data_IF_407528038141
#
_entry.id   IF_407528038141
#
_cell.length_a   1.000
_cell.length_b   1.000
_cell.length_c   1.000
_cell.angle_alpha   90.00
_cell.angle_beta   90.00
_cell.angle_gamma   90.00
#
_symmetry.space_group_name_H-M   'P 1'
#
loop_
_entity.id
_entity.type
_entity.pdbx_description
1 polymer ?
#
# COMPACT_ATOMS: atom_id res chain seq x y z
N UNK A 1 15.35 -2.90 28.84
CA UNK A 1 14.83 -3.24 27.32
C UNK A 1 13.11 -2.54 27.01
N UNK A 2 12.77 -1.40 27.05
CA UNK A 2 11.12 -1.92 26.78
C UNK A 2 10.69 -2.75 25.59
N UNK A 3 9.97 -3.50 26.02
CA UNK A 3 9.08 -5.02 24.94
C UNK A 3 8.35 -4.14 24.16
N UNK A 4 8.57 -4.49 23.11
CA UNK A 4 7.91 -3.68 21.91
C UNK A 4 6.34 -4.41 22.13
N UNK A 5 5.55 -3.86 22.42
CA UNK A 5 3.80 -4.02 22.45
C UNK A 5 2.80 -3.50 21.44
N UNK A 6 2.54 -4.29 20.79
CA UNK A 6 1.36 -3.75 19.83
C UNK A 6 0.00 -3.08 20.92
N UNK A 7 -0.25 -3.97 22.19
CA UNK A 7 -1.45 -2.92 22.88
C UNK A 7 -1.03 -1.41 23.21
N UNK A 8 0.18 -1.11 22.99
CA UNK A 8 0.56 0.31 23.11
C UNK A 8 0.30 1.56 21.66
N UNK A 9 -0.54 2.40 22.12
CA UNK A 9 -0.80 3.26 21.08
C UNK A 9 0.13 3.76 20.59
N UNK A 10 0.68 4.04 21.73
CA UNK A 10 2.18 5.06 20.73
C UNK A 10 3.67 4.18 20.02
N UNK A 11 2.99 2.54 19.91
CA UNK A 11 3.97 1.96 19.16
C UNK A 11 3.05 1.70 17.84
N UNK A 12 1.77 1.55 18.01
CA UNK A 12 1.14 1.46 16.61
C UNK A 12 0.89 2.82 15.60
N UNK A 13 1.12 3.87 16.56
CA UNK A 13 1.33 5.47 15.99
C UNK A 13 2.67 4.75 14.90
N UNK A 14 3.76 4.23 15.53
CA UNK A 14 5.08 4.36 14.99
C UNK A 14 5.56 3.16 14.11
N UNK A 15 4.54 1.99 14.45
CA UNK A 15 4.50 0.60 13.03
C UNK A 15 3.50 1.21 12.32
N UNK A 16 2.31 1.66 12.40
CA UNK A 16 1.70 2.51 11.52
C UNK A 16 2.21 3.56 10.43
N UNK A 17 3.28 4.43 10.89
CA UNK A 17 3.99 5.45 9.81
C UNK A 17 5.19 4.67 9.43
N UNK A 18 5.57 3.29 9.87
CA UNK A 18 6.77 2.38 9.14
C UNK A 18 6.07 1.83 7.91
N UNK A 19 5.34 1.14 8.26
CA UNK A 19 4.46 0.20 7.22
C UNK A 19 3.81 1.48 5.99
N UNK A 20 3.43 2.10 6.62
CA UNK A 20 2.61 3.23 5.47
C UNK A 20 3.88 3.99 4.71
N UNK A 21 4.91 4.09 5.02
CA UNK A 21 6.26 4.52 4.45
C UNK A 21 6.45 3.38 3.23
N UNK A 22 6.53 2.11 4.32
CA UNK A 22 7.10 1.61 4.11
C UNK A 22 5.80 0.37 2.40
N UNK A 23 5.03 0.78 2.54
CA UNK A 23 3.66 0.61 1.53
C UNK A 23 4.01 1.08 0.40
N UNK A 24 4.25 2.69 0.64
CA UNK A 24 5.00 3.39 -0.32
C UNK A 24 6.04 3.27 -1.40
N UNK A 25 6.75 2.90 -0.79
CA UNK A 25 8.05 1.85 -1.74
C UNK A 25 7.25 0.87 -2.38
N UNK A 26 6.27 0.14 -1.93
CA UNK A 26 5.94 -1.37 -2.35
C UNK A 26 4.98 -0.48 -3.67
N UNK A 27 4.29 0.35 -3.44
CA UNK A 27 3.07 1.02 -4.55
C UNK A 27 4.39 1.58 -5.43
N UNK A 28 4.55 2.31 -5.51
CA UNK A 28 5.79 2.70 -6.50
C UNK A 28 6.24 1.10 -7.36
N UNK A 29 6.84 0.31 -6.62
CA UNK A 29 7.04 -1.34 -7.45
C UNK A 29 5.54 -1.38 -8.56
N UNK A 30 4.54 -1.57 -7.57
CA UNK A 30 3.11 -1.80 -8.08
C UNK A 30 2.75 -0.73 -9.59
N UNK A 31 3.37 -0.11 -9.38
CA UNK A 31 3.35 1.37 -10.62
C UNK A 31 3.87 0.85 -11.74
N UNK A 32 5.12 0.20 -11.23
CA UNK A 32 6.22 0.10 -12.28
C UNK A 32 5.70 -1.02 -13.20
N UNK A 33 5.52 -1.63 -12.54
CA UNK A 33 5.18 -3.21 -13.10
C UNK A 33 3.83 -2.63 -14.29
N UNK A 34 2.51 -1.98 -13.34
CA UNK A 34 1.26 -1.74 -14.41
C UNK A 34 2.02 -0.81 -15.27
N UNK A 35 2.50 0.63 -14.94
CA UNK A 35 2.35 1.33 -15.92
C UNK A 35 3.55 1.45 -17.15
N UNK A 36 4.98 0.43 -16.83
CA UNK A 36 5.71 0.06 -17.52
C UNK A 36 5.56 -0.44 -19.00
N UNK A 37 4.68 -0.81 -19.10
CA UNK A 37 4.08 -1.37 -20.75
C UNK A 37 2.41 -1.06 -20.89
N UNK A 38 2.16 0.12 -20.55
CA UNK A 38 1.06 0.52 -20.35
C UNK A 38 1.24 1.38 -22.05
N UNK A 39 0.17 0.84 -22.63
CA UNK A 39 -0.38 1.75 -24.10
C UNK A 39 -0.95 3.14 -23.90
N UNK A 40 -0.54 4.01 -23.29
CA UNK A 40 -1.29 5.68 -23.34
C UNK A 40 -2.87 5.68 -24.56
N UNK A 41 -2.55 5.35 -25.33
CA UNK A 41 -3.42 5.16 -26.59
C UNK A 41 -4.87 4.79 -26.30
N UNK A 42 -4.36 3.34 -25.49
CA UNK A 42 -5.69 2.07 -25.42
C UNK A 42 -5.88 2.09 -24.20
N UNK A 43 -5.11 2.74 -23.43
CA UNK A 43 -5.42 2.61 -21.63
C UNK A 43 -5.23 1.21 -21.13
N UNK A 44 -4.32 0.57 -21.88
CA UNK A 44 -4.02 -0.39 -21.66
C UNK A 44 -3.04 -1.64 -21.01
N UNK A 45 -2.58 -1.71 -19.69
CA UNK A 45 -1.53 -2.51 -19.43
C UNK A 45 -1.30 -3.77 -19.93
N UNK A 46 -0.17 -4.03 -20.57
CA UNK A 46 0.44 -4.82 -21.75
C UNK A 46 1.40 -6.11 -20.36
N UNK A 47 1.12 -7.18 -20.46
CA UNK A 47 1.71 -8.09 -19.51
C UNK A 47 2.13 -9.58 -19.89
N UNK A 48 3.43 -10.11 -19.64
CA UNK A 48 3.45 -11.63 -19.41
C UNK A 48 3.33 -12.24 -18.42
N UNK A 49 4.19 -13.51 -18.51
CA UNK A 49 3.72 -14.38 -17.32
C UNK A 49 4.13 -13.77 -15.96
N UNK A 50 5.42 -13.53 -16.21
CA UNK A 50 6.31 -13.68 -15.25
C UNK A 50 5.93 -11.88 -14.52
N UNK A 51 5.24 -10.68 -15.70
CA UNK A 51 4.99 -9.96 -15.17
C UNK A 51 3.53 -9.21 -14.21
N UNK A 52 2.67 -10.81 -14.93
CA UNK A 52 1.60 -10.67 -14.20
C UNK A 52 1.72 -11.20 -12.46
N UNK A 53 2.73 -12.00 -12.61
CA UNK A 53 3.21 -12.44 -11.23
C UNK A 53 3.54 -11.16 -10.34
N UNK A 54 4.43 -10.67 -10.51
CA UNK A 54 5.37 -9.41 -10.07
C UNK A 54 3.91 -8.16 -9.78
N UNK A 55 3.14 -7.56 -10.71
CA UNK A 55 2.12 -7.17 -10.45
C UNK A 55 1.39 -7.25 -9.51
N UNK A 56 0.53 -8.82 -9.26
CA UNK A 56 -0.16 -9.40 -8.15
C UNK A 56 0.66 -9.07 -6.76
N UNK A 57 1.97 -9.61 -7.36
CA UNK A 57 2.42 -9.92 -5.84
C UNK A 57 3.23 -8.61 -5.45
N UNK A 58 3.27 -7.60 -6.06
CA UNK A 58 3.62 -6.03 -5.46
C UNK A 58 2.09 -5.39 -4.84
N UNK A 59 0.95 -6.22 -5.82
CA UNK A 59 -0.47 -5.92 -4.95
C UNK A 59 -0.62 -6.09 -3.82
N UNK A 60 -0.47 -7.59 -3.70
CA UNK A 60 -0.67 -8.29 -2.42
C UNK A 60 -0.21 -6.94 -0.98
N UNK A 61 1.46 -7.32 -1.49
CA UNK A 61 2.57 -6.57 -0.43
C UNK A 61 1.85 -5.19 0.10
N UNK A 62 1.47 -4.31 -1.67
CA UNK A 62 1.06 -3.07 -1.18
C UNK A 62 -0.47 -2.85 -0.46
N UNK A 63 -1.36 -4.12 -0.42
CA UNK A 63 -2.53 -3.65 0.40
C UNK A 63 -2.02 -4.23 1.78
N UNK A 64 -1.53 -5.35 1.87
CA UNK A 64 -1.38 -5.45 3.27
C UNK A 64 -0.34 -4.55 4.27
N UNK A 65 0.44 -4.12 3.51
CA UNK A 65 1.64 -2.78 4.13
C UNK A 65 0.57 -1.49 4.96
N UNK A 66 -0.26 -0.89 3.62
CA UNK A 66 -1.48 -0.20 3.73
C UNK A 66 -2.07 -0.15 4.67
N UNK A 67 -2.99 -1.26 4.40
CA UNK A 67 -3.73 -2.10 5.41
C UNK A 67 -3.29 -2.04 6.96
N UNK A 68 -2.49 -2.70 7.22
CA UNK A 68 -1.81 -2.66 8.78
C UNK A 68 -1.68 -1.42 9.15
N UNK A 69 -0.75 -0.04 8.04
CA UNK A 69 -0.23 0.86 7.75
C UNK A 69 -1.48 1.97 8.60
N UNK A 70 -3.05 1.70 8.01
CA UNK A 70 -4.22 2.48 8.13
C UNK A 70 -4.47 2.09 9.21
N UNK A 71 -4.55 0.61 9.54
CA UNK A 71 -5.56 -0.06 10.59
C UNK A 71 -4.49 0.46 11.90
N UNK A 72 -3.78 0.53 12.41
CA UNK A 72 -3.06 0.71 13.06
C UNK A 72 -2.97 2.51 13.34
N UNK A 73 -2.92 3.24 12.63
CA UNK A 73 -3.23 4.59 12.30
C UNK A 73 -4.41 4.75 13.07
N UNK A 74 -5.76 4.57 12.16
CA UNK A 74 -7.03 4.34 12.77
C UNK A 74 -6.90 4.26 14.30
N UNK A 75 -6.36 3.03 14.73
CA UNK A 75 -6.71 2.47 16.14
C UNK A 75 -6.09 3.33 17.08
N UNK A 76 -4.88 3.84 16.73
CA UNK A 76 -4.26 4.96 17.61
C UNK A 76 -4.82 6.52 17.53
N UNK A 77 -4.81 7.04 16.53
CA UNK A 77 -5.79 8.22 16.21
C UNK A 77 -6.56 8.48 17.40
N UNK A 78 -6.88 9.61 17.87
CA UNK A 78 -7.50 10.09 18.81
C UNK A 78 -7.66 9.89 20.44
N UNK A 79 -6.78 8.33 20.19
CA UNK A 79 -6.93 8.13 22.01
C UNK A 79 -6.00 9.05 22.73
N UNK A 80 -6.39 9.36 24.10
CA UNK A 80 -6.15 10.22 25.35
C UNK A 80 -4.55 9.97 25.72
N UNK A 81 -4.05 8.12 25.53
CA UNK A 81 -3.16 7.60 25.69
C UNK A 81 -1.82 7.83 24.71
N UNK A 82 -2.18 8.27 23.94
CA UNK A 82 -1.05 8.41 22.68
C UNK A 82 -0.74 9.70 22.44
N UNK A 83 0.68 9.78 23.11
CA UNK A 83 1.81 10.97 23.24
C UNK A 83 2.30 11.48 21.92
N UNK A 84 1.94 10.55 20.55
CA UNK A 84 2.64 10.40 19.45
C UNK A 84 1.04 10.82 18.46
N UNK A 85 0.28 11.34 18.86
CA UNK A 85 -1.29 10.97 17.30
C UNK A 85 -0.73 12.28 16.49
N UNK A 86 0.52 13.28 16.18
CA UNK A 86 1.05 13.33 14.80
C UNK A 86 0.58 12.08 13.79
N UNK A 87 1.66 11.22 14.35
CA UNK A 87 1.94 9.81 13.55
C UNK A 87 0.79 8.72 13.52
N UNK A 88 0.23 8.98 14.43
CA UNK A 88 -1.09 8.52 13.58
C UNK A 88 -1.96 8.83 12.52
N UNK A 89 -1.73 10.13 12.47
CA UNK A 89 -2.71 10.73 11.74
C UNK A 89 -1.81 10.66 10.25
N UNK A 90 -0.41 10.82 10.57
CA UNK A 90 0.35 10.80 9.01
C UNK A 90 0.31 9.38 8.50
N UNK A 91 0.46 8.07 9.53
CA UNK A 91 0.31 6.43 9.20
C UNK A 91 -1.21 6.51 8.47
N UNK A 92 -2.46 6.81 8.97
CA UNK A 92 -3.56 6.85 8.80
C UNK A 92 -3.79 7.47 7.46
N UNK A 93 -3.53 8.53 7.01
CA UNK A 93 -3.95 9.36 5.66
C UNK A 93 -2.35 8.40 4.88
N UNK A 94 -1.50 8.75 4.99
CA UNK A 94 -0.19 7.81 4.07
C UNK A 94 -0.84 6.15 3.75
N UNK A 95 -1.37 5.66 4.82
CA UNK A 95 -2.08 4.37 4.21
C UNK A 95 -3.03 4.53 3.74
N UNK A 96 -3.92 5.13 3.90
CA UNK A 96 -5.65 5.20 3.32
C UNK A 96 -5.38 5.68 2.05
N UNK A 97 -4.05 6.30 1.55
CA UNK A 97 -4.10 6.84 0.17
C UNK A 97 -3.67 6.12 -0.72
N UNK A 98 -2.41 5.02 -0.14
CA UNK A 98 -1.85 4.21 -0.73
C UNK A 98 -2.55 2.54 -0.89
N UNK A 99 -3.68 2.42 0.34
CA UNK A 99 -4.90 1.60 -0.16
C UNK A 99 -5.47 1.94 -1.08
N UNK A 100 -5.74 2.98 -1.53
CA UNK A 100 -6.93 3.44 -2.54
C UNK A 100 -6.33 3.30 -3.54
N UNK A 101 -5.27 4.07 -4.21
CA UNK A 101 -4.05 4.40 -5.17
C UNK A 101 -3.67 2.04 -5.49
N UNK A 102 -3.36 1.61 -4.52
CA UNK A 102 -3.13 0.30 -5.34
C UNK A 102 -4.33 -0.57 -5.61
N UNK A 103 -5.56 0.03 -5.21
CA UNK A 103 -6.96 -0.55 -5.63
C UNK A 103 -7.15 0.12 -7.03
N UNK A 104 -7.12 0.87 -7.28
CA UNK A 104 -7.28 1.66 -8.48
C UNK A 104 -6.40 0.94 -9.68
N UNK A 105 -5.08 0.77 -9.14
CA UNK A 105 -4.42 0.21 -9.97
C UNK A 105 -4.88 -1.22 -10.42
N UNK A 106 -4.95 -2.05 -9.55
CA UNK A 106 -5.28 -3.68 -9.35
C UNK A 106 -6.16 -3.64 -10.15
N UNK A 107 -7.46 -2.39 -10.02
CA UNK A 107 -8.89 -2.76 -10.46
C UNK A 107 -8.74 -2.13 -12.44
N UNK A 108 -7.61 -1.09 -12.37
CA UNK A 108 -7.21 -1.12 -13.65
C UNK A 108 -6.76 -2.38 -14.37
N UNK A 109 -5.63 -3.21 -13.99
CA UNK A 109 -4.67 -4.01 -14.40
C UNK A 109 -5.97 -5.39 -14.37
N UNK A 110 -7.31 -5.27 -13.88
CA UNK A 110 -8.00 -6.68 -14.24
C UNK A 110 -8.97 -6.55 -15.11
N UNK A 111 -9.52 -5.00 -15.36
CA UNK A 111 -10.48 -4.58 -15.88
C UNK A 111 -9.69 -4.42 -17.70
N UNK A 112 -8.50 -4.24 -17.49
CA UNK A 112 -8.15 -3.41 -19.23
C UNK A 112 -6.66 -4.02 -18.94
N UNK A 113 -6.06 -5.47 -18.10
CA UNK A 113 -4.84 -5.71 -18.43
C UNK A 113 -5.21 -7.24 -19.32
N UNK A 114 -3.91 -6.71 -20.54
CA UNK A 114 -4.29 -7.53 -21.84
C UNK A 114 -2.80 -8.26 -21.50
N UNK A 115 -2.91 -9.62 -22.02
CA UNK A 115 -1.60 -10.71 -22.00
C UNK A 115 -0.96 -10.75 -23.72
N UNK A 116 -0.05 -10.25 -23.76
CA UNK A 116 0.63 -10.40 -24.84
C UNK A 116 1.28 -12.26 -24.74
N UNK A 117 0.88 -12.39 -25.57
CA UNK A 117 0.58 -14.42 -26.13
C UNK A 117 1.81 -13.92 -27.42
N UNK A 118 3.40 -14.54 -26.41
CA UNK A 118 4.58 -14.54 -27.44
C UNK A 118 4.29 -16.20 -28.07
#
# INVERSE_FOLDING_TARGET
MAKFSLRRFDTQAQASVLLSLLSVVSLAALAFFVMGRMSFSEFTPYYGGNRRMAILGAGVVTLLLSGAGFGFGLNSAGQRRNDKQQLSWLGFFVGAIVLALALVMLVLFAVRGEAVIQ
#
